data_IF_495813231956
#
_entry.id   IF_495813231956
#
_cell.length_a   1.000
_cell.length_b   1.000
_cell.length_c   1.000
_cell.angle_alpha   90.00
_cell.angle_beta   90.00
_cell.angle_gamma   90.00
#
_symmetry.space_group_name_H-M   'P 1'
#
loop_
_entity.id
_entity.type
_entity.pdbx_description
1 polymer ?
#
# COMPACT_ATOMS: atom_id res chain seq x y z
N UNK A 1 32.77 -7.69 -11.76
CA UNK A 1 33.32 -7.22 -13.43
C UNK A 1 32.38 -6.32 -13.16
N UNK A 2 32.69 -5.34 -14.01
CA UNK A 2 32.03 -4.14 -15.08
C UNK A 2 30.94 -4.90 -15.54
N UNK A 3 29.42 -4.20 -15.45
CA UNK A 3 28.54 -4.48 -16.52
C UNK A 3 28.97 -4.56 -17.99
N UNK A 4 28.67 -5.56 -18.59
CA UNK A 4 29.39 -5.66 -19.89
C UNK A 4 28.64 -4.49 -21.03
N UNK A 5 28.73 -4.03 -22.22
CA UNK A 5 27.85 -2.67 -22.84
C UNK A 5 26.43 -3.22 -22.51
N UNK A 6 26.12 -2.07 -22.17
CA UNK A 6 24.46 -2.26 -22.69
C UNK A 6 23.61 -2.51 -23.28
N UNK A 7 22.94 -3.59 -24.25
CA UNK A 7 22.68 -3.68 -25.49
C UNK A 7 20.98 -2.94 -25.21
N UNK A 8 21.17 -1.98 -26.27
CA UNK A 8 20.08 -0.81 -26.21
C UNK A 8 18.87 -1.81 -27.13
N UNK A 9 17.52 -1.79 -26.33
CA UNK A 9 16.01 -2.41 -27.26
C UNK A 9 15.77 -1.71 -27.36
N UNK A 10 15.27 -1.66 -29.01
CA UNK A 10 14.13 -1.07 -29.79
C UNK A 10 12.90 -1.23 -29.24
N UNK A 11 11.72 -1.07 -28.71
CA UNK A 11 10.68 -0.79 -28.95
C UNK A 11 9.55 -0.54 -29.02
N UNK A 12 8.78 -0.38 -30.39
CA UNK A 12 7.83 -0.10 -31.02
C UNK A 12 6.10 -0.16 -30.19
N UNK A 13 5.80 1.14 -29.75
CA UNK A 13 4.55 0.71 -29.12
C UNK A 13 3.59 2.28 -29.92
N UNK A 14 2.20 1.49 -29.85
CA UNK A 14 1.75 2.90 -31.19
C UNK A 14 1.96 3.48 -32.16
N UNK A 15 3.09 2.77 -32.95
CA UNK A 15 4.33 3.22 -34.13
C UNK A 15 5.05 4.56 -33.49
N UNK A 16 4.88 4.47 -32.15
CA UNK A 16 6.46 4.85 -31.34
C UNK A 16 7.36 4.33 -31.27
N UNK A 17 8.44 4.97 -31.52
CA UNK A 17 9.77 4.12 -31.07
C UNK A 17 10.28 4.39 -29.43
N UNK A 18 10.37 3.60 -28.66
CA UNK A 18 11.02 3.47 -27.14
C UNK A 18 12.55 2.97 -27.60
N UNK A 19 13.81 3.75 -26.62
CA UNK A 19 14.89 2.88 -26.40
C UNK A 19 14.95 2.91 -24.99
N UNK A 20 15.42 1.21 -24.79
CA UNK A 20 15.49 1.16 -23.33
C UNK A 20 16.68 0.40 -23.05
N UNK A 21 16.92 -0.06 -22.10
CA UNK A 21 17.96 -0.66 -21.72
C UNK A 21 17.51 -2.46 -21.65
N UNK A 22 17.88 -3.26 -21.89
CA UNK A 22 17.46 -5.12 -22.00
C UNK A 22 17.76 -5.31 -20.80
N UNK A 23 18.34 -5.07 -19.67
CA UNK A 23 18.69 -5.36 -18.33
C UNK A 23 17.71 -4.86 -17.43
N UNK A 24 17.44 -3.80 -17.44
CA UNK A 24 16.24 -3.00 -16.83
C UNK A 24 14.97 -3.60 -17.15
N UNK A 25 14.28 -3.93 -18.43
CA UNK A 25 13.13 -4.60 -18.76
C UNK A 25 12.90 -5.87 -18.05
N UNK A 26 14.38 -6.04 -18.36
CA UNK A 26 14.25 -8.02 -17.93
C UNK A 26 14.23 -8.21 -16.43
N UNK A 27 14.66 -7.08 -15.82
CA UNK A 27 14.79 -7.03 -14.44
C UNK A 27 13.88 -7.26 -13.97
N UNK A 28 12.77 -6.19 -14.88
CA UNK A 28 11.23 -5.32 -13.72
C UNK A 28 10.45 -5.90 -14.22
N UNK A 29 10.07 -6.09 -15.76
CA UNK A 29 8.94 -7.15 -16.22
C UNK A 29 9.39 -8.00 -17.12
N UNK A 30 7.86 -9.17 -16.61
CA UNK A 30 7.96 -10.59 -17.02
C UNK A 30 7.89 -10.84 -17.94
N UNK A 31 7.07 -10.20 -19.11
CA UNK A 31 7.10 -9.83 -20.19
C UNK A 31 8.30 -10.05 -21.14
N UNK A 32 8.93 -9.21 -21.18
CA UNK A 32 10.24 -8.88 -21.49
C UNK A 32 11.06 -10.19 -20.76
N UNK A 33 11.65 -10.18 -19.73
CA UNK A 33 12.05 -11.82 -19.07
C UNK A 33 11.57 -13.02 -20.13
N UNK A 34 10.62 -13.46 -19.90
CA UNK A 34 9.97 -14.63 -20.68
C UNK A 34 10.05 -14.24 -22.38
N UNK A 35 10.15 -12.96 -22.67
CA UNK A 35 10.52 -12.78 -23.94
C UNK A 35 11.80 -13.20 -24.68
N UNK A 36 12.78 -12.35 -23.94
CA UNK A 36 14.09 -12.90 -24.29
C UNK A 36 15.34 -13.86 -23.72
N UNK A 37 14.17 -14.81 -22.86
CA UNK A 37 14.91 -16.31 -22.58
C UNK A 37 13.77 -17.86 -23.68
N UNK A 38 13.14 -16.74 -24.22
CA UNK A 38 12.05 -17.84 -25.23
C UNK A 38 13.01 -18.50 -26.54
N UNK A 39 13.31 -18.07 -26.87
CA UNK A 39 14.73 -18.33 -27.65
C UNK A 39 13.87 -18.09 -29.39
N UNK A 40 12.66 -17.22 -29.10
CA UNK A 40 11.80 -16.70 -30.40
C UNK A 40 12.77 -15.62 -31.07
N UNK A 41 11.73 -15.93 -32.24
CA UNK A 41 12.60 -14.51 -33.50
C UNK A 41 12.80 -13.15 -33.04
N UNK A 42 11.70 -12.37 -31.97
CA UNK A 42 11.29 -11.46 -31.11
C UNK A 42 12.98 -11.23 -30.46
N UNK A 43 13.15 -12.44 -29.64
CA UNK A 43 14.36 -12.36 -28.58
C UNK A 43 15.59 -12.23 -29.27
N UNK A 44 15.98 -12.62 -30.58
CA UNK A 44 17.35 -12.24 -31.41
C UNK A 44 17.36 -10.81 -32.42
N UNK A 45 15.91 -10.56 -32.39
CA UNK A 45 15.64 -8.80 -33.03
C UNK A 45 16.18 -8.13 -31.57
N UNK A 46 17.13 -6.76 -32.26
CA UNK A 46 16.92 -5.84 -31.21
C UNK A 46 15.38 -5.12 -30.95
N UNK A 47 14.78 -5.44 -32.17
CA UNK A 47 13.10 -4.58 -32.29
C UNK A 47 12.47 -5.74 -31.71
N UNK A 48 11.83 -5.07 -30.71
CA UNK A 48 10.09 -5.58 -30.19
C UNK A 48 9.12 -4.58 -30.65
N UNK A 49 7.52 -5.23 -31.04
CA UNK A 49 6.71 -4.45 -31.36
C UNK A 49 5.47 -5.09 -30.22
N UNK A 50 4.82 -4.11 -29.36
CA UNK A 50 4.11 -4.25 -28.86
C UNK A 50 2.41 -3.38 -29.29
N UNK A 51 1.71 -4.10 -29.78
CA UNK A 51 0.69 -3.55 -30.60
C UNK A 51 -0.73 -3.74 -29.57
N UNK A 52 -0.80 -3.79 -28.01
CA UNK A 52 -1.70 -3.95 -27.54
C UNK A 52 -1.46 -2.38 -26.41
N UNK A 53 -0.64 -1.71 -26.38
CA UNK A 53 -0.37 -1.29 -25.12
C UNK A 53 -0.46 0.53 -25.77
N UNK A 54 -0.77 1.33 -25.13
CA UNK A 54 -0.34 2.64 -26.12
C UNK A 54 0.82 3.55 -25.61
N UNK A 55 1.44 4.01 -26.38
CA UNK A 55 2.89 5.05 -26.34
C UNK A 55 2.84 5.68 -24.61
N UNK A 56 1.99 6.54 -24.68
CA UNK A 56 1.66 7.42 -22.96
C UNK A 56 1.88 5.94 -21.71
N UNK A 57 0.89 5.20 -21.95
CA UNK A 57 1.27 3.82 -20.47
C UNK A 57 2.31 3.35 -20.69
N UNK A 58 2.88 3.02 -21.87
CA UNK A 58 4.58 2.48 -21.68
C UNK A 58 5.70 3.22 -21.57
N UNK A 59 5.63 4.67 -21.77
CA UNK A 59 6.17 5.36 -21.28
C UNK A 59 6.67 5.77 -19.84
N UNK A 60 4.96 5.95 -19.22
CA UNK A 60 5.07 6.04 -18.24
C UNK A 60 5.69 4.90 -17.23
N UNK A 61 5.45 3.46 -17.57
CA UNK A 61 5.89 2.27 -17.41
C UNK A 61 7.36 2.41 -17.25
N UNK A 62 8.22 2.97 -18.27
CA UNK A 62 9.41 3.22 -18.44
C UNK A 62 10.24 4.38 -17.27
N UNK A 63 9.40 5.06 -16.80
CA UNK A 63 9.85 6.05 -16.38
C UNK A 63 9.72 5.72 -14.76
N UNK A 64 8.66 5.49 -14.38
CA UNK A 64 8.63 3.98 -13.11
C UNK A 64 9.61 2.83 -12.89
N UNK A 65 10.34 2.46 -13.73
CA UNK A 65 11.14 1.15 -13.90
C UNK A 65 12.14 2.07 -13.68
N UNK A 66 12.77 2.91 -14.15
CA UNK A 66 13.86 4.29 -13.53
C UNK A 66 14.05 4.75 -12.42
N UNK A 67 12.37 4.38 -11.29
CA UNK A 67 12.67 5.25 -10.11
C UNK A 67 11.99 6.57 -10.10
N UNK A 68 11.41 6.90 -11.19
CA UNK A 68 11.23 8.11 -11.35
C UNK A 68 9.53 7.99 -10.42
N UNK A 69 8.36 8.95 -9.95
CA UNK A 69 7.14 9.18 -10.09
C UNK A 69 6.34 10.32 -10.91
N UNK A 70 6.22 9.58 -12.09
CA UNK A 70 5.38 10.65 -12.75
C UNK A 70 4.32 10.41 -11.80
N UNK A 71 3.18 12.01 -12.54
CA UNK A 71 1.90 12.68 -12.14
C UNK A 71 0.89 11.91 -12.74
N UNK A 72 -0.24 10.85 -12.50
CA UNK A 72 -1.14 10.35 -13.70
C UNK A 72 -1.95 11.07 -12.86
N UNK A 73 -2.92 12.03 -13.82
CA UNK A 73 -3.84 13.18 -13.58
C UNK A 73 -4.81 13.04 -14.33
N UNK A 74 -5.00 12.62 -15.49
CA UNK A 74 -6.20 12.05 -16.39
C UNK A 74 -6.42 10.43 -15.78
N UNK A 75 -7.54 10.32 -16.16
CA UNK A 75 -8.32 9.30 -16.03
C UNK A 75 -8.05 7.93 -17.41
N UNK A 76 -7.51 8.44 -18.68
CA UNK A 76 -6.82 7.95 -19.75
C UNK A 76 -5.16 7.19 -19.22
N UNK A 77 -4.25 7.88 -18.23
CA UNK A 77 -3.00 8.24 -18.36
C UNK A 77 -2.81 7.19 -17.25
N UNK A 78 -4.28 6.96 -15.93
CA UNK A 78 -3.94 5.99 -15.19
C UNK A 78 -4.80 4.61 -15.80
N UNK A 79 -5.65 4.44 -16.35
CA UNK A 79 -6.03 3.04 -16.98
C UNK A 79 -5.03 2.79 -17.94
N UNK A 80 -4.09 3.49 -18.92
CA UNK A 80 -3.55 2.95 -19.86
C UNK A 80 -1.93 2.66 -19.11
N UNK A 81 -1.35 3.08 -17.58
CA UNK A 81 -1.00 2.49 -16.76
C UNK A 81 -0.88 1.22 -16.24
N UNK A 82 -2.42 0.71 -15.74
CA UNK A 82 -2.68 -0.68 -15.45
C UNK A 82 -2.53 -1.59 -16.14
N UNK A 83 -3.46 -1.06 -17.16
CA UNK A 83 -3.16 -1.85 -19.12
C UNK A 83 -1.71 -2.34 -18.81
N UNK A 84 -0.89 -1.47 -19.14
CA UNK A 84 1.07 -1.64 -19.01
C UNK A 84 1.12 -2.22 -17.64
N UNK A 85 0.97 -2.38 -16.39
CA UNK A 85 1.31 -2.58 -15.67
C UNK A 85 1.17 -4.60 -15.44
N UNK A 86 -0.41 -4.67 -16.15
CA UNK A 86 -0.66 -6.23 -16.43
C UNK A 86 -0.04 -6.65 -17.46
N UNK A 87 -0.47 -6.41 -18.57
CA UNK A 87 0.84 -6.62 -19.73
C UNK A 87 1.93 -6.93 -20.04
N UNK A 88 3.29 -6.24 -19.24
CA UNK A 88 4.23 -5.77 -18.98
C UNK A 88 4.90 -7.26 -17.90
N UNK A 89 3.78 -7.14 -16.98
CA UNK A 89 3.93 -7.92 -15.92
C UNK A 89 4.80 -7.31 -15.04
N UNK A 90 4.52 -5.91 -14.90
CA UNK A 90 5.68 -5.22 -13.82
C UNK A 90 5.12 -5.37 -12.61
N UNK A 91 5.49 -5.78 -11.68
CA UNK A 91 5.35 -5.36 -10.04
C UNK A 91 5.89 -4.05 -10.21
N UNK A 92 6.89 -3.45 -10.93
CA UNK A 92 7.71 -2.36 -9.63
C UNK A 92 6.01 -0.77 -10.17
N UNK A 93 5.38 -1.02 -11.47
CA UNK A 93 4.76 0.13 -11.50
C UNK A 93 3.01 -0.52 -11.10
N UNK A 94 2.78 -1.83 -10.89
CA UNK A 94 1.86 -1.90 -9.94
C UNK A 94 1.79 -1.65 -8.61
N UNK A 95 3.16 -1.44 -7.83
CA UNK A 95 2.92 -0.83 -6.60
C UNK A 95 3.17 0.45 -6.70
N UNK A 96 3.52 0.88 -7.73
CA UNK A 96 3.42 2.28 -7.83
C UNK A 96 1.91 2.58 -7.70
N UNK A 97 1.30 2.12 -8.50
CA UNK A 97 -0.61 2.81 -8.83
C UNK A 97 -1.11 2.15 -6.98
N UNK A 98 -0.49 1.28 -6.76
CA UNK A 98 -0.81 0.63 -5.45
C UNK A 98 -0.57 2.15 -4.21
N UNK A 99 0.25 2.65 -4.19
CA UNK A 99 0.77 4.15 -3.77
C UNK A 99 -0.11 4.71 -3.97
N UNK A 100 -0.48 5.12 -4.87
CA UNK A 100 -1.01 6.47 -6.24
C UNK A 100 -2.31 6.73 -5.79
N UNK A 101 -2.98 5.65 -4.92
CA UNK A 101 -4.43 5.71 -4.54
C UNK A 101 -5.02 6.94 -3.75
N UNK A 102 -6.06 7.54 -4.36
CA UNK A 102 -6.47 8.78 -4.07
C UNK A 102 -8.11 8.92 -3.85
N UNK A 103 -8.90 9.65 -3.16
CA UNK A 103 -10.61 9.97 -3.21
C UNK A 103 -10.77 9.80 -4.69
N UNK A 104 -9.63 10.75 -5.71
CA UNK A 104 -10.30 11.03 -6.79
C UNK A 104 -10.17 9.88 -8.03
N UNK A 105 -9.17 8.99 -7.79
CA UNK A 105 -9.17 7.97 -8.27
C UNK A 105 -9.12 6.58 -8.21
N UNK A 106 -9.54 6.46 -6.85
CA UNK A 106 -9.85 5.09 -6.42
C UNK A 106 -10.82 4.11 -7.22
N UNK A 107 -12.67 4.60 -7.55
CA UNK A 107 -13.29 3.93 -8.32
C UNK A 107 -12.63 3.65 -9.27
N UNK A 108 -12.17 4.03 -10.40
CA UNK A 108 -11.70 3.80 -11.76
C UNK A 108 -10.07 3.04 -11.71
N UNK A 109 -9.63 3.17 -10.99
CA UNK A 109 -8.38 2.04 -10.24
C UNK A 109 -8.45 0.90 -9.69
N UNK A 110 -10.16 0.49 -9.05
CA UNK A 110 -10.26 -0.28 -8.93
C UNK A 110 -10.81 -1.54 -9.76
N UNK A 111 -11.77 -0.46 -10.37
CA UNK A 111 -12.52 -1.37 -11.56
C UNK A 111 -11.23 -1.69 -12.69
N UNK A 112 -10.37 -0.60 -13.64
CA UNK A 112 -9.02 -1.57 -14.18
C UNK A 112 -8.39 -2.07 -13.54
N UNK A 113 -8.34 -2.56 -12.19
CA UNK A 113 -7.67 -3.31 -11.70
C UNK A 113 -7.77 -4.96 -11.55
N UNK A 114 -9.57 -4.53 -11.17
CA UNK A 114 -10.36 -6.25 -11.66
C UNK A 114 -10.46 -6.48 -12.89
N UNK A 115 -10.64 -5.58 -13.53
CA UNK A 115 -10.72 -5.81 -15.10
C UNK A 115 -9.49 -6.86 -15.78
N UNK A 116 -8.21 -6.03 -15.43
CA UNK A 116 -6.72 -6.62 -16.25
C UNK A 116 -6.42 -7.25 -14.92
N UNK A 117 -6.65 -8.23 -13.67
CA UNK A 117 -6.46 -8.64 -12.84
C UNK A 117 -4.87 -8.01 -12.38
N UNK A 118 -4.87 -6.72 -11.55
CA UNK A 118 -4.04 -6.42 -10.67
C UNK A 118 -4.35 -6.84 -9.04
N UNK A 119 -4.73 -7.99 -8.43
CA UNK A 119 -4.69 -8.37 -8.03
C UNK A 119 -4.26 -7.48 -6.52
N UNK A 120 -3.56 -7.14 -6.26
CA UNK A 120 -2.57 -6.08 -5.11
C UNK A 120 -3.09 -4.41 -5.31
N UNK A 121 -3.20 -4.37 -6.18
CA UNK A 121 -3.83 -2.65 -6.62
C UNK A 121 -5.43 -2.62 -6.33
N UNK A 122 -5.81 -3.51 -6.82
CA UNK A 122 -7.29 -4.16 -6.86
C UNK A 122 -7.56 -4.08 -5.47
N UNK A 123 -6.99 -4.45 -4.64
CA UNK A 123 -7.35 -4.96 -2.83
C UNK A 123 -7.00 -3.67 -2.56
N UNK A 124 -6.04 -2.94 -2.51
CA UNK A 124 -5.70 -1.60 -1.63
C UNK A 124 -6.56 -0.80 -2.41
N UNK A 125 -7.08 -0.54 -3.63
CA UNK A 125 -8.28 0.67 -4.19
C UNK A 125 -9.41 -0.27 -3.61
N UNK A 126 -9.76 -1.07 -2.57
CA UNK A 126 -10.73 -1.60 -2.95
C UNK A 126 -10.77 -1.52 -1.47
N UNK A 127 -9.68 -1.42 -0.42
CA UNK A 127 -9.76 -1.18 0.79
C UNK A 127 -9.77 0.11 1.24
N UNK A 128 -9.21 0.95 -0.01
CA UNK A 128 -9.53 2.46 0.11
C UNK A 128 -10.97 3.07 0.38
N UNK A 129 -11.84 2.24 -0.67
CA UNK A 129 -13.28 2.70 -1.17
C UNK A 129 -13.63 2.12 0.35
N UNK A 130 -13.70 0.75 0.69
CA UNK A 130 -14.16 0.54 1.97
C UNK A 130 -14.33 1.34 2.75
N UNK A 131 -12.96 1.81 3.32
CA UNK A 131 -12.49 2.72 4.73
C UNK A 131 -12.93 3.91 4.08
N UNK A 132 -13.85 4.70 3.06
CA UNK A 132 -14.18 5.61 2.85
C UNK A 132 -15.42 6.55 2.59
N UNK A 133 -15.65 6.96 2.12
CA UNK A 133 -16.95 7.71 1.88
C UNK A 133 -17.69 6.73 0.88
N UNK A 134 -18.84 6.23 2.20
CA UNK A 134 -19.69 5.33 1.40
C UNK A 134 -20.55 5.49 -0.27
N UNK A 135 -20.41 6.60 -0.46
CA UNK A 135 -20.39 7.34 -1.90
C UNK A 135 -19.68 6.38 -2.99
N UNK A 136 -18.34 6.47 -2.53
CA UNK A 136 -17.21 5.82 -3.25
C UNK A 136 -17.88 4.34 -4.24
N UNK A 137 -18.50 3.84 -3.51
CA UNK A 137 -18.91 2.14 -3.71
C UNK A 137 -19.91 2.80 -4.74
N UNK A 138 -20.43 3.60 -5.23
CA UNK A 138 -21.83 3.94 -5.99
C UNK A 138 -21.07 3.96 -7.56
N UNK A 139 -19.51 4.77 -7.49
CA UNK A 139 -19.42 5.29 -8.85
C UNK A 139 -18.27 3.85 -9.69
N UNK A 140 -18.22 2.43 -8.42
CA UNK A 140 -17.93 1.90 -9.36
C UNK A 140 -18.72 0.70 -10.52
N UNK A 141 -18.18 1.08 -11.64
CA UNK A 141 -18.85 0.69 -12.65
C UNK A 141 -18.55 -1.21 -12.62
N UNK A 142 -17.98 -1.59 -12.38
CA UNK A 142 -17.90 -3.39 -12.32
C UNK A 142 -18.55 -4.08 -10.73
N UNK A 143 -19.78 -5.04 -11.15
CA UNK A 143 -20.29 -5.70 -10.46
C UNK A 143 -19.32 -6.18 -9.64
N UNK A 144 -18.51 -7.20 -10.09
CA UNK A 144 -17.32 -7.73 -9.57
C UNK A 144 -16.36 -7.34 -8.36
N UNK A 145 -16.05 -6.00 -9.19
CA UNK A 145 -15.18 -5.22 -8.03
C UNK A 145 -16.11 -4.41 -6.70
N UNK A 146 -17.63 -4.43 -7.30
CA UNK A 146 -18.40 -3.56 -5.87
C UNK A 146 -18.55 -5.06 -5.34
N UNK A 147 -18.59 -5.94 -5.39
CA UNK A 147 -19.11 -7.43 -4.87
C UNK A 147 -17.74 -7.57 -3.78
N UNK A 148 -16.17 -7.36 -4.37
CA UNK A 148 -15.21 -7.81 -3.52
C UNK A 148 -14.97 -6.50 -2.48
N UNK A 149 -15.49 -5.15 -2.91
CA UNK A 149 -15.30 -4.13 -2.12
C UNK A 149 -16.16 -4.39 -0.93
N UNK A 150 -17.78 -5.17 -0.94
CA UNK A 150 -18.54 -4.82 -0.06
C UNK A 150 -18.37 -6.37 1.33
N UNK A 151 -17.09 -7.03 0.21
CA UNK A 151 -16.66 -8.61 1.14
C UNK A 151 -15.46 -8.27 2.06
N UNK A 152 -15.00 -7.34 2.19
CA UNK A 152 -13.98 -6.85 2.91
C UNK A 152 -14.16 -5.92 4.10
N UNK A 153 -13.90 -6.64 4.93
CA UNK A 153 -13.77 -5.84 6.42
C UNK A 153 -13.05 -4.26 6.50
N UNK A 154 -13.86 -3.29 6.83
CA UNK A 154 -13.71 -2.06 7.17
C UNK A 154 -12.37 -2.17 7.74
N UNK A 155 -11.28 -1.41 7.53
CA UNK A 155 -10.22 -1.22 8.73
C UNK A 155 -11.08 -0.32 9.53
N UNK A 156 -10.87 -0.83 10.76
CA UNK A 156 -11.50 -0.07 12.18
C UNK A 156 -10.03 1.12 12.49
N UNK A 157 -10.41 1.82 12.26
CA UNK A 157 -9.62 3.20 12.76
C UNK A 157 -9.65 3.35 14.60
N UNK A 158 -8.33 2.69 15.17
CA UNK A 158 -8.30 3.10 16.99
C UNK A 158 -7.78 4.17 16.90
N UNK A 159 -8.40 5.14 17.09
CA UNK A 159 -7.99 6.54 17.64
C UNK A 159 -7.49 6.29 19.42
N UNK A 160 -5.97 6.30 19.34
CA UNK A 160 -5.94 6.38 20.70
C UNK A 160 -5.70 7.89 21.46
N UNK A 161 -6.15 8.36 22.41
CA UNK A 161 -6.19 9.59 23.04
C UNK A 161 -5.68 9.16 24.43
N UNK A 162 -4.22 9.84 24.48
CA UNK A 162 -3.93 10.10 26.16
C UNK A 162 -4.32 11.09 26.82
N UNK A 163 -5.39 10.97 27.77
CA UNK A 163 -5.61 11.87 28.29
C UNK A 163 -5.08 12.48 29.48
N UNK A 164 -4.02 13.64 29.63
CA UNK A 164 -3.49 13.76 30.27
C UNK A 164 -4.79 14.16 31.53
N UNK A 165 -4.53 13.61 32.78
CA UNK A 165 -5.16 14.21 33.66
C UNK A 165 -5.20 15.69 34.43
N UNK A 166 -5.62 16.40 34.22
CA UNK A 166 -5.55 18.15 35.11
C UNK A 166 -5.32 17.70 36.16
N UNK A 167 -4.16 17.67 37.59
CA UNK A 167 -3.81 17.40 38.72
C UNK A 167 -5.30 17.85 39.52
N UNK A 168 -6.09 16.47 40.03
CA UNK A 168 -7.11 17.11 41.10
C UNK A 168 -8.36 16.57 40.40
N UNK A 169 -8.64 16.18 38.90
CA UNK A 169 -9.96 16.27 38.47
C UNK A 169 -10.54 14.85 38.16
N UNK A 170 -9.56 14.08 37.74
CA UNK A 170 -9.35 12.45 36.91
C UNK A 170 -8.48 11.93 38.06
N UNK A 171 -8.84 11.06 39.04
CA UNK A 171 -8.10 10.06 39.79
C UNK A 171 -7.81 8.74 38.96
N UNK A 172 -8.76 8.52 37.83
CA UNK A 172 -8.89 7.69 36.94
C UNK A 172 -8.21 7.60 35.98
N UNK A 173 -6.77 6.88 35.53
CA UNK A 173 -6.04 6.39 34.90
C UNK A 173 -6.92 5.63 33.47
N UNK A 174 -7.80 6.18 32.75
CA UNK A 174 -8.41 4.87 31.96
C UNK A 174 -7.15 4.37 31.28
N UNK A 175 -6.92 2.82 31.24
CA UNK A 175 -5.71 2.22 30.71
C UNK A 175 -7.04 1.19 29.37
N UNK A 176 -7.62 1.98 28.82
CA UNK A 176 -8.60 1.80 27.99
C UNK A 176 -8.18 2.28 26.37
N UNK A 177 -8.21 0.95 25.80
CA UNK A 177 -8.00 1.36 24.25
C UNK A 177 -9.50 1.73 24.15
N UNK A 178 -10.00 2.22 23.03
CA UNK A 178 -11.48 2.03 22.61
C UNK A 178 -11.32 2.67 20.98
N UNK A 179 -12.57 2.80 20.65
CA UNK A 179 -12.35 2.64 18.77
C UNK A 179 -13.90 3.64 19.13
N UNK A 180 -13.93 4.32 17.77
CA UNK A 180 -15.55 4.85 17.52
C UNK A 180 -15.80 3.82 16.57
N UNK A 181 -17.48 3.24 17.22
CA UNK A 181 -18.35 2.88 16.13
C UNK A 181 -19.14 4.05 15.52
N UNK A 182 -18.68 4.13 13.98
CA UNK A 182 -19.16 5.25 13.09
C UNK A 182 -20.75 4.88 12.91
N UNK A 183 -21.04 3.71 13.05
CA UNK A 183 -22.52 3.62 12.32
C UNK A 183 -23.31 4.36 13.79
N UNK A 184 -23.14 3.57 14.95
CA UNK A 184 -23.74 4.07 16.00
C UNK A 184 -23.44 5.18 17.07
N UNK A 185 -22.55 6.01 16.35
CA UNK A 185 -22.56 7.62 16.48
C UNK A 185 -21.70 7.02 17.93
N UNK A 186 -20.88 6.21 18.77
CA UNK A 186 -20.57 5.88 20.19
C UNK A 186 -19.20 5.20 19.98
N UNK A 187 -18.31 5.34 20.81
CA UNK A 187 -17.25 5.06 21.74
C UNK A 187 -17.34 3.75 22.57
N UNK A 188 -16.67 2.47 21.78
CA UNK A 188 -16.76 1.53 22.18
C UNK A 188 -15.65 0.86 22.58
N UNK A 189 -15.55 0.15 23.93
CA UNK A 189 -14.13 -0.05 24.35
C UNK A 189 -13.20 -1.46 23.45
N UNK A 190 -12.22 -0.75 22.95
CA UNK A 190 -11.49 -2.12 22.33
C UNK A 190 -10.93 -3.20 22.75
N UNK A 191 -9.87 -3.01 24.15
CA UNK A 191 -8.64 -3.68 24.70
C UNK A 191 -8.49 -2.62 26.08
N UNK A 192 -8.33 -3.50 27.07
CA UNK A 192 -7.81 -2.73 28.41
C UNK A 192 -5.41 -3.26 28.21
N UNK A 193 -5.24 -1.91 28.14
CA UNK A 193 -3.49 -2.06 28.91
C UNK A 193 -3.51 -2.97 29.65
N UNK A 194 -2.41 -3.82 29.77
CA UNK A 194 -1.47 -4.10 30.88
C UNK A 194 -1.25 -3.07 31.83
N UNK A 195 -1.12 -3.64 33.10
CA UNK A 195 -0.41 -2.59 34.30
C UNK A 195 0.90 -1.97 33.57
N UNK A 196 1.81 -3.14 33.06
CA UNK A 196 3.16 -2.52 32.99
C UNK A 196 3.33 -1.37 31.83
N UNK A 197 2.10 -1.46 31.22
CA UNK A 197 1.84 -0.44 29.83
C UNK A 197 1.97 0.96 30.82
N UNK A 198 2.61 2.07 30.03
CA UNK A 198 2.52 3.25 29.97
C UNK A 198 1.43 4.12 30.05
N UNK A 199 1.02 5.09 30.90
CA UNK A 199 -0.51 5.66 31.08
C UNK A 199 -0.22 7.22 30.27
N UNK A 200 1.09 7.23 30.05
CA UNK A 200 1.06 8.76 29.66
C UNK A 200 2.39 9.16 28.91
N UNK A 201 2.66 9.57 27.52
CA UNK A 201 3.44 10.23 27.18
C UNK A 201 4.51 9.16 26.25
N UNK A 202 3.15 8.02 25.70
CA UNK A 202 3.53 6.63 25.01
C UNK A 202 3.79 7.56 23.33
N UNK A 203 4.10 6.90 22.60
CA UNK A 203 4.71 6.73 21.16
C UNK A 203 3.88 6.28 20.58
N UNK A 204 3.04 6.38 19.67
CA UNK A 204 2.14 5.12 18.80
C UNK A 204 2.28 5.24 17.28
N UNK A 205 1.81 4.34 17.11
CA UNK A 205 2.17 4.15 15.79
C UNK A 205 1.81 2.91 14.91
N UNK A 206 0.89 3.25 13.54
CA UNK A 206 0.26 1.66 12.99
C UNK A 206 0.97 1.40 11.83
N UNK A 207 1.56 0.00 11.68
CA UNK A 207 1.92 -0.76 10.52
C UNK A 207 1.50 -2.22 10.70
N UNK A 208 1.25 -2.14 9.10
CA UNK A 208 0.45 -3.62 8.78
C UNK A 208 -0.51 -3.90 9.71
N UNK A 209 -1.67 -2.97 9.95
CA UNK A 209 -2.84 -3.17 10.82
C UNK A 209 -3.10 -3.73 11.85
N UNK A 210 -1.48 -3.06 12.56
CA UNK A 210 -1.58 -3.19 14.11
C UNK A 210 -1.07 -1.79 14.66
N UNK A 211 -1.42 -1.70 15.77
CA UNK A 211 -1.56 -0.13 16.72
C UNK A 211 -0.01 -1.01 17.52
N UNK A 212 0.90 0.06 17.52
CA UNK A 212 2.38 0.13 18.19
C UNK A 212 2.26 0.87 19.65
N UNK A 213 2.51 0.50 20.83
CA UNK A 213 2.62 1.72 22.06
C UNK A 213 3.89 1.49 22.21
N UNK A 214 4.93 2.80 22.17
CA UNK A 214 5.94 2.03 22.60
C UNK A 214 6.29 3.11 23.84
N UNK A 215 7.34 3.06 24.64
CA UNK A 215 7.60 3.62 25.42
C UNK A 215 6.48 4.52 27.05
N UNK A 216 6.97 5.82 26.92
CA UNK A 216 5.98 6.29 27.73
C UNK A 216 6.76 6.38 28.91
N UNK A 217 5.23 6.92 29.83
CA UNK A 217 5.65 7.18 31.45
C UNK A 217 4.37 6.47 32.32
N UNK A 218 4.63 5.91 33.56
CA UNK A 218 3.60 5.13 34.38
C UNK A 218 3.45 5.72 35.65
N UNK A 219 2.48 5.97 36.67
CA UNK A 219 2.00 7.37 37.18
C UNK A 219 2.18 8.33 37.23
N UNK A 220 2.02 8.60 39.06
CA UNK A 220 2.52 9.95 39.27
C UNK A 220 3.66 10.42 39.25
N UNK A 221 4.69 9.49 39.72
CA UNK A 221 6.20 9.23 39.94
C UNK A 221 7.05 9.89 38.07
N UNK A 222 6.15 9.85 37.27
CA UNK A 222 6.77 9.82 35.79
C UNK A 222 7.54 8.33 35.60
N UNK A 223 7.41 7.39 36.17
CA UNK A 223 8.47 6.49 35.86
C UNK A 223 8.81 5.96 34.37
N UNK A 224 9.80 5.72 33.68
CA UNK A 224 9.98 5.30 32.18
C UNK A 224 9.70 3.80 32.15
N UNK A 225 8.86 4.14 31.14
CA UNK A 225 8.22 2.30 30.72
C UNK A 225 9.26 2.05 29.30
N UNK A 226 10.09 1.49 29.78
CA UNK A 226 10.62 0.48 28.43
C UNK A 226 10.00 -0.28 27.45
N UNK A 227 9.44 -0.62 28.13
CA UNK A 227 8.11 -2.15 26.91
C UNK A 227 7.79 -1.19 26.58
N UNK A 228 7.43 -2.09 25.01
CA UNK A 228 6.62 -2.03 23.81
C UNK A 228 4.98 -2.55 23.93
N UNK A 229 4.21 -2.25 23.58
CA UNK A 229 2.94 -3.35 23.36
C UNK A 229 2.37 -3.27 21.62
N UNK A 230 2.13 -4.13 21.29
CA UNK A 230 1.13 -4.53 19.77
C UNK A 230 0.07 -5.02 20.19
N UNK A 231 -0.91 -3.95 19.32
CA UNK A 231 -2.24 -4.34 19.44
C UNK A 231 -2.81 -5.26 17.81
N UNK A 232 -2.89 -6.66 18.12
CA UNK A 232 -3.38 -6.86 16.65
C UNK A 232 -5.18 -7.61 17.03
N UNK A 233 -5.75 -6.82 16.11
CA UNK A 233 -7.26 -6.96 15.63
C UNK A 233 -7.21 -8.69 15.87
N UNK A 234 -7.08 -10.02 15.37
CA UNK A 234 -6.85 -10.83 15.41
C UNK A 234 -6.42 -11.70 16.49
N UNK A 235 -5.99 -11.40 17.43
CA UNK A 235 -5.06 -12.29 18.45
C UNK A 235 -5.11 -11.56 19.82
N UNK A 236 -5.74 -9.77 20.07
CA UNK A 236 -5.54 -9.26 20.98
C UNK A 236 -4.20 -8.46 21.14
N UNK A 237 -4.11 -7.91 22.37
CA UNK A 237 -2.60 -7.26 22.66
C UNK A 237 -1.73 -7.74 23.26
N UNK A 238 -0.09 -8.24 22.88
CA UNK A 238 0.65 -8.85 22.63
C UNK A 238 1.86 -7.64 23.20
N UNK A 239 2.49 -8.43 24.15
CA UNK A 239 3.93 -7.53 24.93
C UNK A 239 5.27 -7.79 23.26
N UNK A 240 5.61 -6.32 23.20
CA UNK A 240 6.61 -6.85 21.98
C UNK A 240 8.16 -7.39 22.77
N UNK A 241 9.01 -8.20 21.95
CA UNK A 241 10.11 -8.42 22.72
C UNK A 241 10.68 -7.63 22.06
N UNK A 242 11.60 -7.35 23.49
CA UNK A 242 12.72 -6.64 23.19
C UNK A 242 14.13 -7.39 22.26
N UNK A 243 14.62 -6.68 21.61
CA UNK A 243 16.47 -7.25 21.56
C UNK A 243 17.31 -7.42 22.37
N UNK A 244 18.18 -8.52 22.57
CA UNK A 244 18.84 -8.25 23.64
C UNK A 244 19.90 -7.22 23.68
N UNK A 245 20.10 -6.73 24.85
CA UNK A 245 21.02 -5.78 25.02
C UNK A 245 22.38 -5.96 24.12
N UNK A 246 22.67 -5.26 22.95
CA UNK A 246 23.99 -5.48 22.37
C UNK A 246 25.11 -4.89 23.50
N UNK A 247 25.66 -5.84 23.85
CA UNK A 247 26.87 -5.70 24.98
C UNK A 247 27.84 -4.74 24.17
N UNK A 248 28.32 -3.12 24.24
CA UNK A 248 29.16 -2.54 24.11
C UNK A 248 30.44 -3.23 24.38
#
# INVERSE_FOLDING_TARGET
MPPGPEVPVQVWVDGQLFQAEQSLLVEHCGFFRGLFRSGMREARAAEVRLGALSAAGFGTALRVLRGERPALVADDELLQAVECAAFLQAPALARFLEHSVTSDNCSLLCDAAAAFGLRDVLHSAALFIRDGSHELVAELELPEARAYVAALRPSTYVAVSTHTPTPGFLEDASRTMCFLDEEEDAWRTLAALPLEASTLLAGVATLGNKLYIVGGVCGASKEVVELSFCYDPRWHLVRIPQPAPTAL
#
